data_IF_826186279569
#
_entry.id   IF_826186279569
#
_cell.length_a   1.000
_cell.length_b   1.000
_cell.length_c   1.000
_cell.angle_alpha   90.00
_cell.angle_beta   90.00
_cell.angle_gamma   90.00
#
_symmetry.space_group_name_H-M   'P 1'
#
loop_
_entity.id
_entity.type
_entity.pdbx_description
1 polymer ?
#
# COMPACT_ATOMS: atom_id res chain seq x y z
N UNK A 1 10.40 36.05 1.86
CA UNK A 1 11.15 34.87 1.10
C UNK A 1 9.93 33.67 1.07
N UNK A 2 9.16 33.68 0.33
CA UNK A 2 8.23 32.62 0.06
C UNK A 2 8.47 31.18 -0.66
N UNK A 3 8.86 30.32 0.49
CA UNK A 3 9.26 28.79 -0.06
C UNK A 3 8.23 27.97 -0.82
N UNK A 4 8.55 28.41 -1.94
CA UNK A 4 7.28 27.59 -3.39
C UNK A 4 7.83 26.61 -2.72
N UNK A 5 7.17 25.28 -1.87
CA UNK A 5 7.26 23.98 -1.97
C UNK A 5 5.94 23.64 -2.67
N UNK A 6 6.70 23.54 -4.14
CA UNK A 6 5.54 22.86 -4.71
C UNK A 6 5.96 21.33 -4.22
N UNK A 7 4.78 21.20 -3.51
CA UNK A 7 4.08 19.60 -2.91
C UNK A 7 3.51 19.29 -4.13
N UNK A 8 4.34 18.55 -5.19
CA UNK A 8 3.75 17.73 -6.21
C UNK A 8 2.46 16.94 -4.96
N UNK A 9 1.20 17.04 -5.42
CA UNK A 9 0.39 16.35 -5.13
C UNK A 9 0.37 14.96 -5.42
N UNK A 10 0.14 14.42 -4.15
CA UNK A 10 -0.03 12.65 -4.47
C UNK A 10 -1.29 12.15 -5.33
N UNK A 11 -0.73 11.81 -5.81
CA UNK A 11 -2.06 10.93 -6.75
C UNK A 11 -3.48 10.29 -5.57
N UNK A 12 -2.14 9.48 -4.66
CA UNK A 12 -3.43 8.86 -3.54
C UNK A 12 -2.33 8.71 -2.14
N UNK A 13 -2.63 8.28 -1.24
CA UNK A 13 -1.85 8.33 0.17
C UNK A 13 -1.28 7.83 0.06
N UNK A 14 0.43 8.32 0.38
CA UNK A 14 2.01 7.34 0.48
C UNK A 14 1.42 6.13 1.62
N UNK A 15 2.55 5.18 1.42
CA UNK A 15 2.84 4.10 2.23
C UNK A 15 3.37 4.44 3.37
N UNK A 16 2.39 4.16 4.61
CA UNK A 16 3.12 4.60 5.96
C UNK A 16 3.95 3.92 6.10
N UNK A 17 5.28 3.86 7.16
CA UNK A 17 5.78 3.50 7.97
C UNK A 17 5.16 2.38 9.10
N UNK A 18 4.38 2.34 9.22
CA UNK A 18 3.48 1.02 9.86
C UNK A 18 2.31 0.45 9.13
N UNK A 19 2.46 0.79 8.02
CA UNK A 19 1.47 0.02 7.08
C UNK A 19 0.21 -0.41 7.03
N UNK A 20 -0.26 0.58 7.92
CA UNK A 20 -1.83 0.55 7.94
C UNK A 20 -2.46 0.40 7.00
N UNK A 21 -1.92 1.41 5.80
CA UNK A 21 -2.78 1.58 4.52
C UNK A 21 -1.71 0.73 3.48
N UNK A 22 -1.31 -0.14 3.82
CA UNK A 22 -0.57 -1.16 2.24
C UNK A 22 -1.62 -1.88 1.91
N UNK A 23 -2.78 -2.08 2.10
CA UNK A 23 -3.52 -3.10 1.37
C UNK A 23 -4.05 -2.04 0.44
N UNK A 24 -4.56 -1.10 0.72
CA UNK A 24 -4.98 0.49 -0.13
C UNK A 24 -3.88 1.12 -1.26
N UNK A 25 -2.48 0.89 -0.38
CA UNK A 25 -1.98 1.53 -1.54
C UNK A 25 -0.90 0.49 -2.51
N UNK A 26 -1.10 -0.66 -2.09
CA UNK A 26 -0.84 -1.50 -3.42
C UNK A 26 -1.63 -1.95 -4.68
N UNK A 27 -3.20 -1.38 -3.88
CA UNK A 27 -4.25 -1.54 -5.11
C UNK A 27 -4.30 -0.33 -6.14
N UNK A 28 -4.12 1.13 -5.58
CA UNK A 28 -3.69 2.05 -5.79
C UNK A 28 -2.49 2.16 -6.85
N UNK A 29 -1.78 2.10 -5.95
CA UNK A 29 -0.59 1.82 -6.80
C UNK A 29 -0.22 1.34 -8.36
N UNK A 30 -1.19 -0.47 -8.09
CA UNK A 30 -0.81 -1.20 -8.98
C UNK A 30 -2.00 -0.32 -10.34
N UNK A 31 -3.05 -0.21 -9.98
CA UNK A 31 -3.70 0.11 -11.14
C UNK A 31 -3.29 1.86 -11.42
N UNK A 32 -2.20 2.62 -10.67
CA UNK A 32 -1.66 3.56 -11.54
C UNK A 32 -0.56 3.24 -12.06
N UNK A 33 0.10 2.60 -12.38
CA UNK A 33 1.26 1.63 -12.80
C UNK A 33 0.66 1.13 -14.06
N UNK A 34 -0.29 0.46 -14.25
CA UNK A 34 -1.01 0.13 -15.53
C UNK A 34 -1.21 1.25 -15.83
N UNK A 35 -2.36 2.40 -16.16
CA UNK A 35 -2.27 3.41 -16.10
C UNK A 35 -1.61 3.96 -16.78
N UNK A 36 -0.35 3.74 -16.37
CA UNK A 36 0.43 4.81 -17.14
C UNK A 36 1.59 3.73 -18.29
N UNK A 37 1.07 2.62 -18.41
CA UNK A 37 2.08 1.45 -19.00
C UNK A 37 2.63 0.49 -18.47
N UNK A 38 3.22 1.31 -16.76
CA UNK A 38 4.51 0.77 -16.52
C UNK A 38 4.10 -0.30 -15.33
N UNK A 39 3.14 -1.23 -15.30
CA UNK A 39 2.37 -2.37 -15.03
C UNK A 39 3.13 -3.61 -14.78
N UNK A 40 4.20 -3.56 -15.85
CA UNK A 40 5.02 -4.92 -15.75
C UNK A 40 6.29 -4.67 -15.15
N UNK A 41 6.67 -3.27 -14.95
CA UNK A 41 8.16 -3.23 -14.17
C UNK A 41 8.03 -3.80 -12.85
N UNK A 42 6.91 -3.87 -12.23
CA UNK A 42 7.03 -4.53 -10.99
C UNK A 42 6.97 -6.51 -11.24
N UNK A 43 6.92 -6.40 -11.74
CA UNK A 43 6.41 -8.15 -12.50
C UNK A 43 8.13 -9.22 -12.33
N UNK A 44 8.19 -10.40 -12.07
CA UNK A 44 9.34 -10.94 -12.51
C UNK A 44 9.64 -11.36 -13.76
N UNK A 45 10.83 -11.58 -14.39
CA UNK A 45 11.01 -11.78 -15.15
C UNK A 45 10.47 -10.47 -16.60
N UNK A 46 10.86 -9.35 -16.43
CA UNK A 46 10.09 -8.23 -17.00
C UNK A 46 10.87 -7.95 -18.28
N UNK A 47 10.77 -7.48 -19.61
CA UNK A 47 11.77 -7.13 -20.61
C UNK A 47 11.55 -5.33 -20.48
N UNK A 48 11.23 -4.86 -18.83
CA UNK A 48 10.47 -3.16 -19.09
C UNK A 48 12.18 -2.47 -19.59
N UNK A 49 12.03 -1.91 -20.14
CA UNK A 49 13.21 -0.93 -20.81
C UNK A 49 13.68 0.23 -19.33
N UNK A 50 14.93 0.35 -19.65
CA UNK A 50 15.34 1.55 -18.21
C UNK A 50 14.93 2.86 -18.04
N UNK A 51 14.19 3.12 -18.98
CA UNK A 51 13.70 4.37 -18.63
C UNK A 51 12.15 4.09 -18.31
N UNK A 52 11.59 3.14 -18.22
CA UNK A 52 10.17 2.54 -17.80
C UNK A 52 10.89 2.59 -16.19
N UNK A 53 11.86 1.69 -15.68
CA UNK A 53 11.78 1.08 -15.00
C UNK A 53 12.60 2.42 -14.28
N UNK A 54 12.74 3.21 -14.62
CA UNK A 54 13.11 5.03 -13.67
C UNK A 54 11.90 5.89 -13.52
N UNK A 55 10.85 5.53 -14.68
CA UNK A 55 9.65 6.16 -14.52
C UNK A 55 9.03 5.47 -13.26
N UNK A 56 8.84 4.22 -12.96
CA UNK A 56 8.17 3.39 -11.98
C UNK A 56 8.85 3.55 -10.66
N UNK A 57 10.22 3.74 -10.96
CA UNK A 57 10.86 4.13 -9.61
C UNK A 57 10.53 5.87 -8.85
N UNK A 58 10.48 6.43 -9.83
CA UNK A 58 10.11 7.73 -9.27
C UNK A 58 8.85 7.64 -8.95
N UNK A 59 7.90 7.24 -9.59
CA UNK A 59 6.42 7.31 -8.89
C UNK A 59 5.91 6.14 -7.95
N UNK A 60 6.65 5.00 -7.36
CA UNK A 60 7.08 4.20 -5.60
C UNK A 60 7.44 4.76 -4.92
N UNK A 61 8.41 6.13 -5.43
CA UNK A 61 9.27 6.67 -4.35
C UNK A 61 8.51 7.45 -3.92
N UNK A 62 7.62 8.47 -4.83
CA UNK A 62 7.41 9.47 -4.18
C UNK A 62 5.83 9.41 -3.63
N UNK A 63 5.22 8.15 -3.82
CA UNK A 63 4.45 7.26 -3.02
C UNK A 63 4.60 6.58 -1.45
N UNK A 64 6.18 6.87 -1.58
CA UNK A 64 6.31 6.13 -0.11
C UNK A 64 6.70 7.47 1.45
N UNK A 65 6.21 6.61 2.20
CA UNK A 65 6.52 7.95 3.81
C UNK A 65 8.39 8.22 3.45
N UNK A 66 9.01 9.32 3.84
CA UNK A 66 10.21 9.61 4.04
C UNK A 66 10.85 8.53 4.80
N UNK A 67 10.39 7.67 5.69
CA UNK A 67 11.60 6.81 6.43
C UNK A 67 11.55 5.91 5.80
N UNK A 68 10.67 5.61 4.88
CA UNK A 68 10.61 4.66 3.89
C UNK A 68 11.64 4.57 2.71
N UNK A 69 11.85 5.83 2.64
CA UNK A 69 12.51 6.71 0.95
C UNK A 69 14.02 6.07 1.27
N UNK A 70 14.07 6.86 2.95
CA UNK A 70 15.90 6.69 3.85
C UNK A 70 15.94 5.06 3.38
N UNK A 71 15.22 4.04 3.94
CA UNK A 71 15.81 3.00 4.25
C UNK A 71 16.19 2.35 2.79
N UNK A 72 15.25 2.45 2.06
CA UNK A 72 15.61 1.99 0.56
C UNK A 72 15.80 2.69 -0.31
N UNK A 73 16.92 4.09 0.08
CA UNK A 73 17.51 4.92 -1.15
C UNK A 73 18.37 3.70 -1.92
N UNK A 74 19.16 3.06 -1.32
CA UNK A 74 20.16 2.43 -2.47
C UNK A 74 19.68 1.09 -3.33
N UNK A 75 18.48 0.53 -3.25
CA UNK A 75 17.69 0.15 -4.23
C UNK A 75 16.74 0.74 -5.60
N UNK A 76 17.66 0.48 -7.10
CA UNK A 76 17.21 1.02 -8.17
C UNK A 76 16.35 0.58 -8.81
N UNK A 77 16.02 -0.83 -8.53
CA UNK A 77 14.85 -1.76 -9.34
C UNK A 77 13.65 -1.64 -8.52
N UNK A 78 12.60 -1.06 -9.64
CA UNK A 78 11.27 -1.11 -8.96
C UNK A 78 10.47 -2.85 -8.45
N UNK A 79 11.18 -3.72 -9.41
CA UNK A 79 10.36 -5.03 -8.71
C UNK A 79 11.43 -5.48 -7.50
N UNK A 80 12.61 -4.97 -7.27
CA UNK A 80 13.54 -5.29 -6.05
C UNK A 80 12.59 -4.51 -4.71
N UNK A 81 12.22 -3.22 -4.76
CA UNK A 81 11.67 -2.26 -4.17
C UNK A 81 9.83 -3.05 -3.98
N UNK A 82 9.16 -3.32 -4.83
CA UNK A 82 7.84 -4.09 -4.95
C UNK A 82 7.81 -4.86 -3.97
N UNK A 83 9.26 -6.37 -3.95
CA UNK A 83 8.95 -7.24 -3.30
C UNK A 83 9.50 -6.82 -2.09
N UNK A 84 10.37 -5.80 -1.86
CA UNK A 84 11.42 -5.52 -0.49
C UNK A 84 9.86 -5.34 0.25
N UNK A 85 8.76 -4.05 -0.14
CA UNK A 85 8.15 -3.63 0.50
C UNK A 85 7.00 -4.95 0.71
N UNK A 86 6.73 -5.69 -0.36
CA UNK A 86 5.83 -6.79 0.01
C UNK A 86 6.54 -7.77 0.89
N UNK A 87 7.35 -8.26 0.62
CA UNK A 87 8.19 -8.85 1.98
C UNK A 87 7.74 -8.89 3.44
N UNK A 88 8.34 -7.11 3.59
CA UNK A 88 8.01 -6.46 5.10
C UNK A 88 6.92 -6.45 5.32
N UNK A 89 5.49 -6.48 4.40
CA UNK A 89 3.94 -5.97 4.78
C UNK A 89 2.91 -7.09 4.10
N UNK A 90 3.40 -8.23 3.84
CA UNK A 90 2.46 -9.20 3.28
C UNK A 90 2.14 -10.04 4.81
N UNK A 91 3.05 -9.75 5.68
CA UNK A 91 2.75 -10.82 7.02
C UNK A 91 1.50 -9.78 7.50
N UNK A 92 1.32 -8.74 7.33
CA UNK A 92 0.27 -8.14 8.07
C UNK A 92 -1.21 -8.45 7.46
N UNK A 93 -1.48 -9.63 5.87
CA UNK A 93 -2.41 -10.51 5.54
C UNK A 93 -2.55 -11.45 6.61
N UNK A 94 -1.82 -11.49 6.68
CA UNK A 94 -1.48 -12.91 7.89
C UNK A 94 -1.48 -13.05 9.17
N UNK A 95 -1.59 -11.49 9.50
CA UNK A 95 -1.97 -11.19 11.14
C UNK A 95 -3.08 -10.71 11.29
N UNK A 96 -3.77 -9.72 10.26
CA UNK A 96 -4.88 -9.07 10.05
C UNK A 96 -6.03 -10.12 9.45
N UNK A 97 -5.79 -11.59 8.77
CA UNK A 97 -7.00 -12.27 8.99
C UNK A 97 -7.11 -13.25 9.81
N UNK A 98 -6.13 -13.55 10.82
CA UNK A 98 -6.47 -14.26 11.95
C UNK A 98 -7.37 -13.00 13.48
N UNK A 99 -6.74 -12.36 13.14
CA UNK A 99 -7.57 -11.18 14.12
C UNK A 99 -8.44 -10.59 14.07
N UNK A 100 -8.87 -10.34 12.49
CA UNK A 100 -10.04 -10.22 11.79
C UNK A 100 -11.08 -11.11 12.17
N UNK A 101 -10.32 -12.66 11.88
CA UNK A 101 -11.15 -13.73 12.36
C UNK A 101 -11.77 -14.28 13.82
N UNK A 102 -10.53 -13.57 14.80
CA UNK A 102 -11.01 -13.59 16.15
C UNK A 102 -12.17 -12.53 16.31
N UNK A 103 -12.01 -11.10 16.23
CA UNK A 103 -12.61 -10.18 16.18
C UNK A 103 -14.21 -10.40 15.87
N UNK A 104 -13.84 -10.98 14.47
CA UNK A 104 -15.39 -11.55 14.33
C UNK A 104 -16.05 -12.59 14.88
N UNK A 105 -15.16 -13.66 15.52
CA UNK A 105 -16.00 -15.23 16.14
C UNK A 105 -16.39 -14.24 17.86
N UNK A 106 -15.72 -13.41 18.22
CA UNK A 106 -15.98 -12.34 19.40
C UNK A 106 -16.98 -11.67 19.16
N UNK A 107 -17.23 -10.94 17.90
CA UNK A 107 -18.32 -10.12 18.23
C UNK A 107 -20.07 -11.12 18.01
N UNK A 108 -21.11 -11.02 19.66
CA UNK A 108 -21.91 -11.28 19.68
C UNK A 108 -23.05 -10.54 19.59
N UNK A 109 -24.30 -10.60 18.58
CA UNK A 109 -25.24 -9.91 18.61
C UNK A 109 -25.82 -9.24 19.79
N UNK A 110 -25.77 -9.43 20.58
CA UNK A 110 -26.27 -9.01 22.03
C UNK A 110 -25.66 -8.07 22.00
N UNK A 111 -24.71 -7.59 21.80
CA UNK A 111 -23.65 -6.39 22.49
C UNK A 111 -24.04 -5.58 21.49
N UNK A 112 -24.99 -5.70 20.58
CA UNK A 112 -24.99 -4.73 19.52
C UNK A 112 -26.99 -3.79 19.21
N UNK A 113 -26.94 -2.61 19.73
CA UNK A 113 -28.63 -2.25 20.06
C UNK A 113 -29.23 -2.61 18.48
N UNK A 114 -28.93 -2.78 17.29
CA UNK A 114 -29.42 -3.17 16.18
C UNK A 114 -28.89 -4.10 15.00
N UNK A 115 -29.26 -4.48 14.13
CA UNK A 115 -28.28 -5.19 13.17
C UNK A 115 -27.56 -3.91 12.10
N UNK A 116 -28.23 -3.40 11.94
CA UNK A 116 -27.82 -2.08 11.18
C UNK A 116 -26.05 -1.89 11.88
N UNK A 117 -25.96 -1.71 13.32
CA UNK A 117 -24.61 -1.29 14.35
C UNK A 117 -23.83 -2.77 14.21
N UNK A 118 -24.06 -3.46 14.30
CA UNK A 118 -23.64 -5.42 13.86
C UNK A 118 -22.77 -5.03 12.68
N UNK A 119 -23.66 -4.71 11.91
CA UNK A 119 -22.96 -5.01 10.23
C UNK A 119 -22.07 -3.82 10.02
N UNK A 120 -22.46 -2.43 10.78
CA UNK A 120 -21.12 -1.83 10.54
C UNK A 120 -19.70 -1.81 11.19
N UNK A 121 -20.14 -2.52 12.25
CA UNK A 121 -18.74 -3.32 13.28
C UNK A 121 -18.02 -4.46 12.38
N UNK A 122 -18.97 -4.97 11.72
CA UNK A 122 -18.35 -6.33 10.64
C UNK A 122 -17.70 -5.41 9.78
N UNK A 123 -18.37 -4.25 8.75
CA UNK A 123 -17.50 -3.94 8.04
C UNK A 123 -16.50 -2.96 8.42
N UNK A 124 -16.30 -2.61 9.47
CA UNK A 124 -15.18 -1.82 9.91
C UNK A 124 -14.31 -2.45 10.03
N UNK A 125 -14.49 -4.05 10.33
CA UNK A 125 -13.03 -5.13 10.84
C UNK A 125 -13.17 -6.02 9.24
N UNK A 126 -13.72 -5.76 8.62
CA UNK A 126 -13.37 -6.37 6.72
C UNK A 126 -12.89 -5.25 6.35
N UNK A 127 -13.00 -3.93 6.22
CA UNK A 127 -12.30 -2.73 5.49
C UNK A 127 -10.77 -2.54 6.05
#
# INVERSE_FOLDING_TARGET
MKSISNLMKLEFTALDITSKNYLSWVLDAKIHLDAKGLGNTIMKENEASKQDKAKAMIFLRHHLDEGLKTEYLTIKDPLELWSNLKKRYDHQKTVILPKVRYDWMHLRLQDFKSVSECNSAIFKISS
#
